data_IF_437260846662
#
_entry.id   IF_437260846662
#
_cell.length_a   1.000
_cell.length_b   1.000
_cell.length_c   1.000
_cell.angle_alpha   90.00
_cell.angle_beta   90.00
_cell.angle_gamma   90.00
#
_symmetry.space_group_name_H-M   'P 1'
#
loop_
_entity.id
_entity.type
_entity.pdbx_description
1 polymer ?
#
# COMPACT_ATOMS: atom_id res chain seq x y z
N UNK A 1 33.21 65.90 -16.90
CA UNK A 1 32.17 65.09 -18.21
C UNK A 1 32.62 63.94 -17.94
N UNK A 2 32.04 62.87 -18.25
CA UNK A 2 31.92 61.68 -18.33
C UNK A 2 32.79 60.87 -19.47
N UNK A 3 33.78 60.01 -19.46
CA UNK A 3 32.93 58.75 -20.00
C UNK A 3 32.30 57.53 -19.27
N UNK A 4 31.83 56.99 -19.32
CA UNK A 4 31.97 55.21 -19.51
C UNK A 4 31.73 54.89 -20.46
N UNK A 5 31.48 53.00 -20.91
CA UNK A 5 31.54 52.14 -19.80
C UNK A 5 32.63 51.27 -20.43
N UNK A 6 33.40 50.02 -19.58
CA UNK A 6 33.16 48.70 -20.36
C UNK A 6 33.13 47.11 -19.61
N UNK A 7 32.02 46.96 -19.90
CA UNK A 7 31.87 45.50 -19.39
C UNK A 7 32.98 44.18 -18.86
N UNK A 8 32.65 44.21 -17.67
CA UNK A 8 33.63 42.45 -17.26
C UNK A 8 32.02 41.46 -17.04
N UNK A 9 32.08 40.19 -17.50
CA UNK A 9 31.35 39.48 -17.52
C UNK A 9 31.63 38.87 -16.21
N UNK A 10 30.40 38.08 -15.28
CA UNK A 10 30.47 36.92 -14.82
C UNK A 10 28.66 36.75 -14.86
N UNK A 11 28.95 35.13 -15.08
CA UNK A 11 27.72 34.23 -15.34
C UNK A 11 27.20 33.58 -14.28
N UNK A 12 25.66 33.95 -14.49
CA UNK A 12 25.38 32.86 -13.84
C UNK A 12 25.65 31.93 -12.67
N UNK A 13 24.72 31.70 -11.14
CA UNK A 13 24.66 31.12 -10.32
C UNK A 13 23.12 30.58 -10.48
N UNK A 14 21.98 30.09 -10.99
CA UNK A 14 20.80 29.53 -11.09
C UNK A 14 20.46 28.76 -9.71
N UNK A 15 19.69 29.50 -8.90
CA UNK A 15 19.21 28.68 -7.58
C UNK A 15 18.05 28.07 -8.22
N UNK A 16 17.55 27.23 -9.17
CA UNK A 16 16.67 26.63 -9.46
C UNK A 16 15.84 25.69 -8.12
N UNK A 17 14.82 26.30 -7.65
CA UNK A 17 14.30 25.28 -6.63
C UNK A 17 13.48 24.25 -7.03
N UNK A 18 14.62 23.17 -6.33
CA UNK A 18 14.74 21.45 -6.52
C UNK A 18 13.60 21.05 -5.21
N UNK A 19 12.56 21.12 -6.33
CA UNK A 19 11.29 20.53 -5.28
C UNK A 19 11.28 18.61 -5.09
N UNK A 20 11.72 18.45 -4.29
CA UNK A 20 11.92 17.06 -3.81
C UNK A 20 11.28 15.90 -4.08
N UNK A 21 10.27 15.73 -4.78
CA UNK A 21 9.76 14.76 -5.50
C UNK A 21 10.54 13.37 -5.03
N UNK A 22 9.99 13.29 -4.67
CA UNK A 22 10.38 11.45 -3.56
C UNK A 22 9.51 10.63 -4.84
N UNK A 23 9.80 10.26 -5.71
CA UNK A 23 9.21 9.33 -6.83
C UNK A 23 10.51 8.33 -6.98
N UNK A 24 10.40 7.31 -6.01
CA UNK A 24 11.22 5.99 -5.78
C UNK A 24 10.35 4.77 -6.83
N UNK A 25 10.93 5.16 -8.55
CA UNK A 25 10.85 3.69 -9.24
C UNK A 25 11.65 2.79 -8.68
N UNK A 26 10.56 1.92 -8.70
CA UNK A 26 11.00 0.09 -8.35
C UNK A 26 11.55 -0.56 -9.72
N UNK A 27 13.18 -0.62 -9.53
CA UNK A 27 13.76 -0.91 -10.61
C UNK A 27 13.52 -2.63 -10.61
N UNK A 28 12.48 -3.15 -11.29
CA UNK A 28 12.39 -4.64 -12.01
C UNK A 28 13.01 -4.70 -13.32
N UNK A 29 13.60 -4.81 -13.50
CA UNK A 29 14.13 -5.78 -14.71
C UNK A 29 15.70 -6.08 -15.43
N UNK A 30 16.47 -6.88 -15.08
CA UNK A 30 17.53 -7.04 -15.88
C UNK A 30 17.69 -8.74 -16.14
N UNK A 31 16.63 -8.62 -17.01
CA UNK A 31 17.19 -10.19 -18.10
C UNK A 31 16.25 -10.19 -19.30
N UNK A 32 16.52 -9.51 -20.24
CA UNK A 32 15.79 -10.09 -21.58
C UNK A 32 16.56 -10.76 -22.43
N UNK A 33 16.23 -11.66 -23.47
CA UNK A 33 14.88 -11.84 -24.52
C UNK A 33 14.17 -12.78 -24.80
N UNK A 34 12.76 -13.42 -25.08
CA UNK A 34 12.72 -14.31 -26.29
C UNK A 34 11.01 -14.14 -26.19
N UNK A 35 10.58 -13.76 -27.52
CA UNK A 35 8.92 -13.67 -28.03
C UNK A 35 8.20 -14.63 -27.35
N UNK A 36 6.73 -14.26 -27.17
CA UNK A 36 5.88 -14.82 -27.07
C UNK A 36 4.82 -14.20 -25.93
N UNK A 37 3.71 -13.25 -26.15
CA UNK A 37 2.73 -12.94 -25.49
C UNK A 37 1.39 -14.06 -25.69
N UNK A 38 0.38 -14.01 -25.39
CA UNK A 38 0.25 -13.92 -23.71
C UNK A 38 -0.59 -15.33 -22.81
N UNK A 39 0.41 -15.22 -21.77
CA UNK A 39 -0.86 -16.19 -20.83
C UNK A 39 -0.61 -15.04 -19.43
N UNK A 40 -1.66 -14.72 -19.28
CA UNK A 40 -2.19 -14.12 -17.82
C UNK A 40 -1.79 -15.53 -17.18
N UNK A 41 -0.94 -15.33 -16.06
CA UNK A 41 -0.97 -16.27 -15.15
C UNK A 41 -1.74 -15.83 -14.14
N UNK A 42 -2.49 -16.91 -14.13
CA UNK A 42 -3.86 -17.21 -13.42
C UNK A 42 -3.53 -17.27 -12.00
N UNK A 43 -3.40 -15.72 -11.06
CA UNK A 43 -3.26 -16.03 -9.74
C UNK A 43 -4.33 -17.68 -8.86
N UNK A 44 -3.93 -18.07 -8.44
CA UNK A 44 -4.52 -19.34 -7.41
C UNK A 44 -5.28 -18.22 -6.65
N UNK A 45 -6.84 -18.19 -6.96
CA UNK A 45 -8.65 -17.10 -6.33
C UNK A 45 -7.85 -18.94 -5.34
N UNK A 46 -7.64 -18.58 -3.66
CA UNK A 46 -7.95 -19.40 -3.02
C UNK A 46 -9.45 -19.71 -2.77
N UNK A 47 -10.32 -21.04 -3.02
CA UNK A 47 -11.24 -21.50 -3.36
C UNK A 47 -12.44 -21.18 -2.08
N UNK A 48 -12.13 -19.97 -1.28
CA UNK A 48 -12.84 -20.20 0.26
C UNK A 48 -14.45 -19.08 -0.37
N UNK A 49 -15.32 -20.89 -0.10
CA UNK A 49 -16.76 -21.03 -0.14
C UNK A 49 -17.55 -19.74 -1.09
N UNK A 50 -17.93 -19.63 -2.27
CA UNK A 50 -18.49 -18.54 -2.88
C UNK A 50 -19.65 -18.20 -2.16
N UNK A 51 -19.89 -17.62 -0.90
CA UNK A 51 -21.60 -17.35 -1.13
C UNK A 51 -21.89 -16.38 -2.38
N UNK A 52 -23.01 -17.63 -2.81
CA UNK A 52 -24.05 -17.14 -3.90
C UNK A 52 -24.21 -15.68 -3.52
N UNK A 53 -24.06 -14.80 -4.24
CA UNK A 53 -24.94 -13.25 -3.78
C UNK A 53 -26.07 -13.54 -4.12
N UNK A 54 -26.69 -12.88 -2.43
CA UNK A 54 -28.00 -13.26 -2.31
C UNK A 54 -28.47 -11.88 -3.48
N UNK A 55 -29.65 -12.62 -4.05
CA UNK A 55 -30.46 -12.06 -4.96
C UNK A 55 -30.96 -10.75 -4.73
N UNK A 56 -31.37 -10.62 -3.56
CA UNK A 56 -31.92 -9.47 -3.28
C UNK A 56 -30.93 -8.22 -2.80
N UNK A 57 -29.30 -7.95 -2.72
CA UNK A 57 -28.35 -7.43 -2.58
C UNK A 57 -28.21 -6.74 -3.27
N UNK A 58 -28.58 -4.96 -2.56
CA UNK A 58 -28.50 -4.23 -3.23
C UNK A 58 -27.18 -3.65 -4.48
N UNK A 59 -27.04 -3.09 -5.50
CA UNK A 59 -25.84 -2.98 -5.83
C UNK A 59 -24.44 -2.26 -4.56
N UNK A 60 -25.02 -1.36 -4.00
CA UNK A 60 -24.16 -1.19 -2.72
C UNK A 60 -23.19 -2.12 -1.56
N UNK A 61 -24.37 -2.98 -1.58
CA UNK A 61 -24.50 -4.28 -0.65
C UNK A 61 -23.17 -5.34 -1.45
N UNK A 62 -23.03 -5.48 -2.67
CA UNK A 62 -21.93 -6.08 -3.30
C UNK A 62 -20.78 -5.73 -3.41
N UNK A 63 -20.69 -4.12 -3.41
CA UNK A 63 -19.60 -3.10 -3.07
C UNK A 63 -18.79 -3.32 -2.04
N UNK A 64 -19.90 -3.04 -1.06
CA UNK A 64 -19.46 -3.44 0.68
C UNK A 64 -18.46 -4.53 0.56
N UNK A 65 -19.17 -5.80 0.08
CA UNK A 65 -18.57 -7.21 -0.46
C UNK A 65 -17.71 -7.31 -0.58
N UNK A 66 -17.24 -6.64 -1.98
CA UNK A 66 -16.45 -6.98 -2.14
C UNK A 66 -14.98 -5.63 -1.50
N UNK A 67 -15.07 -4.56 -1.20
CA UNK A 67 -14.04 -4.14 -0.45
C UNK A 67 -14.22 -4.93 0.89
N UNK A 68 -14.69 -5.74 1.86
CA UNK A 68 -14.41 -6.05 2.52
C UNK A 68 -13.56 -7.45 2.87
N UNK A 69 -13.82 -8.17 1.55
CA UNK A 69 -12.71 -9.17 0.97
C UNK A 69 -11.43 -8.29 0.47
N UNK A 70 -11.37 -7.79 0.13
CA UNK A 70 -9.73 -6.51 -0.23
C UNK A 70 -9.23 -6.18 1.00
N UNK A 71 -9.97 -5.81 2.05
CA UNK A 71 -9.80 -5.37 3.58
C UNK A 71 -8.60 -6.43 4.34
N UNK A 72 -9.55 -7.65 4.47
CA UNK A 72 -9.05 -9.00 4.69
C UNK A 72 -8.17 -9.55 4.59
N UNK A 73 -8.14 -9.22 2.64
CA UNK A 73 -6.69 -9.73 2.31
C UNK A 73 -5.52 -9.22 2.14
N UNK A 74 -6.45 -7.79 2.39
CA UNK A 74 -4.91 -6.49 2.83
C UNK A 74 -4.27 -6.87 4.18
N UNK A 75 -5.15 -7.14 5.42
CA UNK A 75 -4.39 -7.49 6.43
C UNK A 75 -3.82 -8.49 6.60
N UNK A 76 -4.44 -9.78 6.16
CA UNK A 76 -2.94 -11.22 6.48
C UNK A 76 -2.04 -10.67 5.57
N UNK A 77 -1.64 -10.03 4.49
CA UNK A 77 -0.78 -9.19 3.72
C UNK A 77 0.52 -8.46 4.79
N UNK A 78 -0.64 -7.48 5.25
CA UNK A 78 0.23 -7.08 6.17
C UNK A 78 0.75 -7.62 8.13
N UNK A 79 -0.26 -8.85 8.64
CA UNK A 79 0.12 -9.62 9.19
C UNK A 79 1.48 -10.01 8.78
N UNK A 80 1.86 -10.70 7.52
CA UNK A 80 2.81 -11.57 7.33
C UNK A 80 4.08 -10.78 6.83
N UNK A 81 3.79 -9.27 6.47
CA UNK A 81 4.91 -7.99 6.54
C UNK A 81 5.63 -7.99 8.07
N UNK A 82 4.83 -7.78 9.09
CA UNK A 82 5.08 -8.06 10.55
C UNK A 82 6.03 -9.11 10.71
N UNK A 83 5.40 -10.51 10.47
CA UNK A 83 6.45 -11.50 10.86
C UNK A 83 7.68 -11.34 9.81
N UNK A 84 7.50 -11.22 8.59
CA UNK A 84 8.70 -10.96 8.16
C UNK A 84 9.82 -9.77 8.49
N UNK A 85 9.27 -8.69 8.83
CA UNK A 85 10.29 -7.96 9.94
C UNK A 85 10.87 -8.52 11.16
N UNK A 86 9.66 -9.11 11.91
CA UNK A 86 10.55 -9.97 13.24
C UNK A 86 11.22 -11.04 12.93
N UNK A 87 11.30 -11.41 12.20
CA UNK A 87 12.36 -12.27 11.49
C UNK A 87 13.87 -11.65 11.24
N UNK A 88 13.79 -10.74 9.70
CA UNK A 88 14.67 -10.02 10.46
C UNK A 88 15.72 -9.18 11.21
N UNK A 89 14.87 -8.53 12.02
CA UNK A 89 15.07 -7.53 13.20
C UNK A 89 15.81 -9.10 14.31
N UNK A 90 15.52 -10.48 14.10
CA UNK A 90 16.37 -11.67 14.15
C UNK A 90 17.76 -11.91 14.05
N UNK A 91 18.04 -12.08 12.61
CA UNK A 91 18.77 -12.13 12.09
C UNK A 91 19.49 -10.71 11.45
N UNK A 92 19.27 -9.73 12.06
CA UNK A 92 20.58 -8.55 12.02
C UNK A 92 20.86 -8.55 13.71
N UNK A 93 20.20 -8.75 14.68
CA UNK A 93 20.95 -9.09 16.05
C UNK A 93 21.92 -10.07 16.35
N UNK A 94 21.68 -11.00 15.57
CA UNK A 94 22.55 -12.30 15.33
C UNK A 94 24.03 -11.95 14.70
N UNK A 95 23.58 -10.88 13.66
CA UNK A 95 24.94 -10.22 13.07
C UNK A 95 25.37 -9.06 13.79
N UNK A 96 24.75 -8.38 14.82
CA UNK A 96 25.25 -7.19 15.29
C UNK A 96 25.12 -6.34 14.58
N UNK A 97 24.26 -6.11 13.15
CA UNK A 97 23.80 -4.79 12.48
C UNK A 97 22.64 -4.34 13.32
N UNK A 98 23.01 -3.42 14.21
CA UNK A 98 22.01 -2.55 15.01
C UNK A 98 21.44 -1.11 13.79
N UNK A 99 22.03 -0.79 12.70
CA UNK A 99 21.39 0.02 12.07
C UNK A 99 19.93 -0.60 11.27
N UNK A 100 20.16 -1.96 11.15
CA UNK A 100 18.97 -3.22 10.00
C UNK A 100 17.67 -3.43 11.51
N UNK A 101 18.45 -3.67 12.80
CA UNK A 101 17.34 -3.52 13.30
C UNK A 101 16.78 -2.50 13.73
N UNK A 102 17.17 -1.22 13.52
CA UNK A 102 16.62 0.15 13.95
C UNK A 102 15.83 0.13 12.99
N UNK A 103 16.17 0.27 11.59
CA UNK A 103 15.08 0.24 10.37
C UNK A 103 13.92 -0.51 10.27
N UNK A 104 13.96 -2.54 10.75
CA UNK A 104 13.27 -3.21 11.26
C UNK A 104 12.23 -3.07 11.88
N UNK A 105 12.74 -2.30 13.05
CA UNK A 105 11.79 -1.92 14.08
C UNK A 105 10.71 -0.70 13.34
N UNK A 106 11.27 0.26 12.86
CA UNK A 106 10.44 1.46 12.50
C UNK A 106 9.64 0.55 11.26
N UNK A 107 10.06 0.21 10.63
CA UNK A 107 8.66 -0.90 9.22
C UNK A 107 7.92 -1.39 10.49
N UNK A 108 8.08 -2.24 11.31
CA UNK A 108 7.28 -3.25 12.26
C UNK A 108 6.10 -1.97 12.53
N UNK A 109 6.67 -1.09 13.76
CA UNK A 109 5.73 0.45 13.88
C UNK A 109 4.62 0.63 12.96
N UNK A 110 5.41 0.92 11.82
CA UNK A 110 4.13 1.60 10.63
C UNK A 110 3.72 0.37 10.13
N UNK A 111 3.75 -1.16 10.05
CA UNK A 111 3.03 -2.39 9.61
C UNK A 111 2.10 -2.45 10.83
N UNK A 112 2.32 -2.25 12.28
CA UNK A 112 1.00 -2.18 13.33
C UNK A 112 -0.18 -0.99 12.92
N UNK A 113 0.76 0.03 12.30
CA UNK A 113 -0.27 1.08 12.47
C UNK A 113 -1.40 0.67 11.16
N UNK A 114 -0.99 0.13 9.72
CA UNK A 114 -1.63 -0.10 9.30
C UNK A 114 -2.78 -1.39 9.39
N UNK A 115 -2.03 -2.05 9.89
CA UNK A 115 -3.14 -3.35 10.72
C UNK A 115 -4.13 -2.69 11.25
N UNK A 116 -3.79 -1.56 12.31
CA UNK A 116 -5.03 -0.97 13.17
C UNK A 116 -6.09 -0.55 12.33
N UNK A 117 -5.66 0.46 11.07
CA UNK A 117 -6.26 1.60 10.47
C UNK A 117 -7.64 0.25 9.78
N UNK A 118 -6.34 -0.76 8.61
CA UNK A 118 -7.27 -1.85 8.23
C UNK A 118 -8.42 -2.59 8.88
N UNK A 119 -8.27 -2.88 10.19
CA UNK A 119 -9.08 -3.33 11.59
C UNK A 119 -10.10 -2.85 11.14
N UNK A 120 -10.09 -1.36 11.62
CA UNK A 120 -11.21 -0.54 12.09
C UNK A 120 -12.17 -0.01 10.66
N UNK A 121 -11.47 0.03 9.44
CA UNK A 121 -11.75 0.14 8.50
C UNK A 121 -13.11 -1.38 7.90
N UNK A 122 -12.51 -2.54 8.25
CA UNK A 122 -13.34 -3.78 8.25
C UNK A 122 -14.32 -3.59 9.37
N UNK A 123 -14.57 -3.33 10.37
CA UNK A 123 -15.44 -3.15 11.57
C UNK A 123 -16.35 -1.88 11.11
N UNK A 124 -16.16 -0.86 10.79
CA UNK A 124 -17.10 0.01 10.27
C UNK A 124 -18.10 -0.37 8.68
N UNK A 125 -17.31 -1.20 7.66
CA UNK A 125 -17.67 -1.11 6.68
C UNK A 125 -18.32 -2.18 7.39
N UNK A 126 -18.45 -3.22 7.95
CA UNK A 126 -19.08 -4.91 8.55
C UNK A 126 -19.84 -4.05 9.03
N UNK A 127 -19.87 -2.60 9.98
CA UNK A 127 -21.14 -2.38 10.94
C UNK A 127 -22.42 -1.98 10.17
N UNK A 128 -21.93 -1.05 8.78
CA UNK A 128 -22.98 -0.16 8.26
C UNK A 128 -23.22 -1.10 7.27
N UNK A 129 -23.03 -2.37 6.61
CA UNK A 129 -24.09 -3.12 5.50
C UNK A 129 -23.89 -4.67 6.05
N UNK A 130 -24.08 -5.11 7.17
CA UNK A 130 -24.61 -5.66 8.06
C UNK A 130 -25.97 -5.79 8.63
N UNK A 131 -26.19 -4.79 8.95
CA UNK A 131 -27.41 -3.67 9.61
C UNK A 131 -28.48 -4.44 8.54
N UNK A 132 -29.56 -5.47 8.57
CA UNK A 132 -30.09 -5.57 7.69
C UNK A 132 -31.47 -4.38 7.76
N UNK A 133 -31.66 -4.12 6.92
CA UNK A 133 -33.25 -2.44 7.04
C UNK A 133 -34.03 -3.53 8.35
N UNK A 134 -34.54 -2.45 9.03
CA UNK A 134 -35.34 -2.96 10.12
C UNK A 134 -36.41 -2.53 9.63
N UNK A 135 -37.09 -3.81 9.23
CA UNK A 135 -38.44 -4.12 8.69
C UNK A 135 -39.26 -3.91 10.26
N UNK A 136 -39.87 -2.23 10.09
CA UNK A 136 -40.73 -1.63 10.40
C UNK A 136 -41.90 -2.45 10.85
N UNK A 137 -42.19 -2.87 12.03
CA UNK A 137 -43.34 -3.93 12.18
C UNK A 137 -44.66 -2.39 11.46
N UNK A 138 -45.77 -3.14 10.36
CA UNK A 138 -46.58 -2.30 10.20
C UNK A 138 -47.90 -2.64 11.45
N UNK A 139 -48.30 -2.00 12.17
CA UNK A 139 -49.02 -1.53 12.96
C UNK A 139 -50.67 -2.25 12.83
#
# INVERSE_FOLDING_TARGET
>A
MTPAPTEAHRSQGARVAAERRLNGTFDRNASSPRLGTPHARAVPVPQGKSSSPNPAATPDDRQAEYFLRLLIQSRQAIEQRIDAHQKAIAAAEACGNLHDVRRHRQLTLTAEQDRRTVADLIDNLGRRFRVPPRVRPVR
#
